data_IF_450234402744
#
_entry.id   IF_450234402744
#
_cell.length_a   1.000
_cell.length_b   1.000
_cell.length_c   1.000
_cell.angle_alpha   90.00
_cell.angle_beta   90.00
_cell.angle_gamma   90.00
#
_symmetry.space_group_name_H-M   'P 1'
#
loop_
_entity.id
_entity.type
_entity.pdbx_description
1 polymer ?
#
# COMPACT_ATOMS: atom_id res chain seq x y z
N UNK A 1 -23.42 -26.16 11.52
CA UNK A 1 -24.00 -26.33 13.14
C UNK A 1 -23.20 -25.15 14.09
N UNK A 2 -22.04 -24.93 14.11
CA UNK A 2 -21.80 -23.39 14.92
C UNK A 2 -21.89 -21.97 15.03
N UNK A 3 -22.36 -21.73 13.54
CA UNK A 3 -23.18 -20.70 12.90
C UNK A 3 -24.40 -20.35 13.28
N UNK A 4 -25.14 -21.50 13.27
CA UNK A 4 -26.76 -21.28 14.38
C UNK A 4 -26.72 -21.62 15.46
N UNK A 5 -25.93 -21.80 16.50
CA UNK A 5 -25.48 -21.60 18.02
C UNK A 5 -25.18 -20.24 18.19
N UNK A 6 -24.24 -20.01 17.44
CA UNK A 6 -23.72 -18.22 17.70
C UNK A 6 -24.81 -17.09 17.61
N UNK A 7 -26.07 -17.40 16.44
CA UNK A 7 -27.01 -16.12 16.44
C UNK A 7 -27.76 -16.53 17.30
N UNK A 8 -28.57 -17.79 17.73
CA UNK A 8 -29.47 -18.00 18.76
C UNK A 8 -28.89 -17.74 20.16
N UNK A 9 -27.27 -17.47 20.10
CA UNK A 9 -26.97 -17.17 21.81
C UNK A 9 -27.11 -15.66 21.68
N UNK A 10 -26.20 -14.98 20.61
CA UNK A 10 -26.53 -13.21 20.20
C UNK A 10 -27.66 -13.12 20.38
N UNK A 11 -28.90 -14.03 20.06
CA UNK A 11 -30.06 -13.10 20.13
C UNK A 11 -31.20 -13.39 21.84
N UNK A 12 -30.78 -14.73 22.46
CA UNK A 12 -30.88 -14.83 23.59
C UNK A 12 -30.51 -13.72 24.62
N UNK A 13 -29.15 -13.46 24.72
CA UNK A 13 -28.47 -12.26 25.07
C UNK A 13 -28.87 -10.40 25.44
N UNK A 14 -28.92 -10.31 23.88
CA UNK A 14 -30.05 -9.53 23.34
C UNK A 14 -31.18 -9.22 23.95
N UNK A 15 -31.93 -10.52 23.92
CA UNK A 15 -33.43 -10.66 24.27
C UNK A 15 -33.71 -10.35 26.17
N UNK A 16 -31.98 -10.79 26.88
CA UNK A 16 -32.24 -10.98 28.32
C UNK A 16 -31.79 -9.24 29.17
N UNK A 17 -31.38 -8.61 28.38
CA UNK A 17 -31.16 -7.23 28.24
C UNK A 17 -32.02 -6.28 28.01
N UNK A 18 -32.69 -6.67 26.38
CA UNK A 18 -33.96 -5.86 26.55
C UNK A 18 -35.35 -6.36 26.67
N UNK A 19 -35.62 -6.67 28.14
CA UNK A 19 -36.63 -7.07 28.47
C UNK A 19 -37.97 -5.88 28.07
N UNK A 20 -38.63 -5.84 27.70
CA UNK A 20 -39.36 -4.37 26.83
C UNK A 20 -40.14 -4.49 28.32
N UNK A 21 -40.27 -3.57 28.93
CA UNK A 21 -41.51 -3.11 29.94
C UNK A 21 -42.42 -2.79 29.15
N UNK A 22 -43.07 -4.17 28.49
CA UNK A 22 -44.54 -4.25 28.71
C UNK A 22 -45.75 -3.63 29.95
N UNK A 23 -45.16 -2.50 29.79
CA UNK A 23 -45.55 -2.02 31.15
C UNK A 23 -46.21 -0.34 30.90
N UNK A 24 -46.48 -0.30 29.85
CA UNK A 24 -47.38 1.02 30.02
C UNK A 24 -46.99 2.59 30.01
N UNK A 25 -45.66 2.77 30.96
CA UNK A 25 -45.58 4.00 31.51
C UNK A 25 -44.09 4.50 31.26
N UNK A 26 -43.27 3.76 30.45
CA UNK A 26 -41.99 4.60 29.76
C UNK A 26 -42.15 5.11 28.69
N UNK A 27 -41.70 6.47 28.85
CA UNK A 27 -41.85 7.15 27.95
C UNK A 27 -41.90 6.77 26.40
N UNK A 28 -42.87 6.50 25.53
CA UNK A 28 -43.50 5.36 24.73
C UNK A 28 -42.28 5.92 23.40
N UNK A 29 -42.86 4.51 22.15
CA UNK A 29 -42.21 4.59 21.46
C UNK A 29 -41.40 6.29 20.29
N UNK A 30 -42.27 7.26 20.36
CA UNK A 30 -41.77 8.48 20.48
C UNK A 30 -40.16 8.56 20.73
N UNK A 31 -39.77 8.48 22.49
CA UNK A 31 -38.56 8.79 22.94
C UNK A 31 -37.13 8.29 22.56
N UNK A 32 -37.83 6.99 21.32
CA UNK A 32 -36.42 5.89 21.40
C UNK A 32 -36.32 6.60 20.27
N UNK A 33 -37.30 6.93 18.97
CA UNK A 33 -37.19 7.23 17.41
C UNK A 33 -36.61 8.48 17.61
N UNK A 34 -36.86 9.39 18.60
CA UNK A 34 -35.85 10.93 18.70
C UNK A 34 -34.57 10.50 18.77
N UNK A 35 -34.18 9.32 19.40
CA UNK A 35 -32.86 9.54 19.73
C UNK A 35 -32.22 8.51 18.58
N UNK A 36 -32.91 7.52 17.56
CA UNK A 36 -32.56 7.17 16.48
C UNK A 36 -32.48 8.27 15.42
N UNK A 37 -33.21 9.52 15.45
CA UNK A 37 -32.88 10.20 14.18
C UNK A 37 -31.64 10.86 14.49
N UNK A 38 -31.44 11.85 15.49
CA UNK A 38 -29.97 12.10 16.21
C UNK A 38 -29.56 11.36 15.94
N UNK A 39 -29.13 10.13 16.20
CA UNK A 39 -27.95 9.22 15.74
C UNK A 39 -28.36 9.30 14.00
N UNK A 40 -28.76 9.07 13.80
CA UNK A 40 -29.08 9.37 12.03
C UNK A 40 -28.17 10.69 11.53
N UNK A 41 -28.59 11.74 12.05
CA UNK A 41 -28.18 13.42 11.71
C UNK A 41 -26.78 12.95 11.89
N UNK A 42 -25.98 12.54 13.25
CA UNK A 42 -24.78 12.59 13.27
C UNK A 42 -23.67 11.89 12.90
N UNK A 43 -24.46 10.71 12.37
CA UNK A 43 -23.72 9.59 11.48
C UNK A 43 -23.37 10.44 10.24
N UNK A 44 -24.49 11.04 9.33
CA UNK A 44 -24.36 11.80 8.11
C UNK A 44 -23.59 12.86 8.19
N UNK A 45 -23.74 13.51 9.62
CA UNK A 45 -22.83 14.55 9.38
C UNK A 45 -21.41 14.70 9.50
N UNK A 46 -21.19 13.69 10.30
CA UNK A 46 -19.77 12.68 10.60
C UNK A 46 -19.18 12.43 9.56
N UNK A 47 -20.04 11.45 8.76
CA UNK A 47 -18.99 11.22 7.14
C UNK A 47 -19.36 12.18 6.11
N UNK A 48 -19.59 13.26 6.11
CA UNK A 48 -19.69 14.59 4.68
C UNK A 48 -18.45 15.28 5.85
N UNK A 49 -17.82 15.02 6.48
CA UNK A 49 -16.85 15.89 7.18
C UNK A 49 -15.25 14.67 7.11
N UNK A 50 -15.40 13.80 7.16
CA UNK A 50 -14.16 12.66 7.20
C UNK A 50 -14.19 12.30 5.82
N UNK A 51 -15.15 12.53 4.71
CA UNK A 51 -14.87 12.16 3.11
C UNK A 51 -13.71 13.06 2.71
N UNK A 52 -13.57 14.32 3.26
CA UNK A 52 -12.37 14.96 2.32
C UNK A 52 -11.35 15.02 2.77
N UNK A 53 -10.89 14.69 3.82
CA UNK A 53 -10.06 14.76 5.00
C UNK A 53 -9.16 13.68 4.36
N UNK A 54 -9.81 12.28 4.09
CA UNK A 54 -8.80 11.24 3.54
C UNK A 54 -8.08 11.52 2.14
N UNK A 55 -8.97 12.11 0.92
CA UNK A 55 -8.68 12.86 0.01
C UNK A 55 -6.79 13.64 0.11
N UNK A 56 -7.34 14.43 0.98
CA UNK A 56 -6.22 15.54 1.52
C UNK A 56 -4.92 15.21 2.21
N UNK A 57 -5.29 14.08 2.94
CA UNK A 57 -4.14 12.97 3.47
C UNK A 57 -3.16 12.42 1.92
N UNK A 58 -4.23 12.03 1.11
CA UNK A 58 -3.74 11.07 0.39
C UNK A 58 -3.03 12.05 -0.49
N UNK A 59 -3.32 13.30 -0.56
CA UNK A 59 -2.57 14.42 -1.78
C UNK A 59 -1.25 14.90 -1.26
N UNK A 60 -1.12 14.58 0.18
CA UNK A 60 0.12 15.16 1.36
C UNK A 60 1.12 13.82 1.03
N UNK A 61 0.44 12.47 1.15
CA UNK A 61 1.27 11.82 1.17
C UNK A 61 2.20 11.38 -0.23
N UNK A 62 1.43 11.96 -1.56
CA UNK A 62 2.01 11.71 -2.86
C UNK A 62 2.82 12.91 -2.90
N UNK A 63 2.97 14.14 -2.29
CA UNK A 63 3.80 15.15 -2.46
C UNK A 63 5.22 14.96 -1.85
N UNK A 64 4.88 14.42 -0.48
CA UNK A 64 5.95 13.91 0.70
C UNK A 64 7.12 13.02 0.06
N UNK A 65 6.21 11.77 -1.07
CA UNK A 65 6.80 11.29 -2.30
C UNK A 65 7.66 11.68 -3.04
N UNK A 66 6.76 12.91 -3.64
CA UNK A 66 7.41 13.54 -5.01
C UNK A 66 9.01 14.06 -4.52
N UNK A 67 8.85 14.81 -3.47
CA UNK A 67 9.98 15.57 -2.41
C UNK A 67 10.98 14.19 -2.51
N UNK A 68 11.21 12.96 -1.92
CA UNK A 68 11.72 12.45 -1.25
C UNK A 68 12.71 11.58 -2.23
N UNK A 69 11.79 11.88 -3.48
CA UNK A 69 12.18 10.88 -4.82
C UNK A 69 13.17 12.11 -5.34
N UNK A 70 12.34 13.46 -5.04
CA UNK A 70 14.02 14.40 -5.85
C UNK A 70 14.79 14.37 -5.29
N UNK A 71 15.09 14.68 -4.21
CA UNK A 71 16.49 14.40 -3.14
C UNK A 71 17.15 12.97 -3.04
N UNK A 72 16.32 11.97 -3.29
CA UNK A 72 16.83 10.34 -4.27
C UNK A 72 17.88 10.65 -5.09
N UNK A 73 17.49 11.41 -5.92
CA UNK A 73 17.60 11.54 -7.40
C UNK A 73 19.18 12.48 -7.29
N UNK A 74 19.04 13.14 -6.19
CA UNK A 74 19.97 14.31 -6.23
C UNK A 74 21.19 13.82 -5.86
N UNK A 75 21.02 12.68 -4.94
CA UNK A 75 22.02 11.79 -4.28
C UNK A 75 22.79 11.31 -5.22
N UNK A 76 21.68 10.34 -5.84
CA UNK A 76 22.52 9.43 -6.76
C UNK A 76 22.78 9.81 -8.04
N UNK A 77 22.42 11.20 -8.00
CA UNK A 77 23.44 11.80 -9.88
C UNK A 77 24.29 13.07 -9.20
N UNK A 78 24.97 13.29 -7.30
CA UNK A 78 25.73 14.45 -7.17
C UNK A 78 27.09 14.20 -8.07
N UNK A 79 27.47 13.21 -8.69
CA UNK A 79 28.64 13.78 -9.09
C UNK A 79 28.17 14.51 -10.11
N UNK A 80 27.08 14.10 -11.12
CA UNK A 80 26.96 14.68 -12.52
C UNK A 80 26.29 16.04 -12.37
N UNK A 81 25.39 16.30 -11.37
CA UNK A 81 24.82 17.53 -11.12
C UNK A 81 26.57 18.68 -10.47
N UNK A 82 27.58 18.03 -10.19
CA UNK A 82 28.42 18.71 -9.59
C UNK A 82 29.18 18.94 -11.06
N UNK A 83 29.19 18.13 -11.91
CA UNK A 83 30.02 18.74 -13.47
C UNK A 83 29.35 19.29 -13.98
N UNK A 84 27.84 19.61 -14.18
CA UNK A 84 27.27 20.87 -14.17
C UNK A 84 27.12 22.13 -13.71
N UNK A 85 27.70 21.67 -12.32
CA UNK A 85 27.39 22.78 -10.76
C UNK A 85 26.29 23.60 -11.43
N UNK A 86 25.41 22.71 -11.10
CA UNK A 86 23.81 22.81 -10.98
C UNK A 86 23.22 22.68 -9.63
N UNK A 87 23.96 23.21 -8.48
CA UNK A 87 23.41 23.78 -7.07
C UNK A 87 22.71 24.47 -7.19
N UNK A 88 22.93 25.19 -7.79
CA UNK A 88 21.47 26.29 -7.92
C UNK A 88 20.31 26.29 -8.13
N UNK A 89 20.38 25.38 -9.66
CA UNK A 89 19.20 24.93 -10.16
C UNK A 89 18.32 23.71 -9.64
N UNK A 90 19.27 22.68 -8.40
CA UNK A 90 18.89 21.87 -8.26
C UNK A 90 18.15 22.23 -7.13
N UNK A 91 19.00 23.58 -5.99
CA UNK A 91 18.03 23.72 -4.95
C UNK A 91 17.23 24.79 -5.43
N UNK A 92 16.91 25.08 -6.17
CA UNK A 92 15.45 26.43 -6.75
C UNK A 92 14.43 25.18 -7.06
N UNK A 93 14.86 24.12 -7.31
CA UNK A 93 13.58 22.38 -7.92
C UNK A 93 13.39 21.92 -6.35
N UNK A 94 14.02 21.72 -5.65
CA UNK A 94 13.86 21.40 -4.47
C UNK A 94 12.98 22.15 -3.32
N UNK A 95 13.56 23.24 -3.54
CA UNK A 95 12.63 24.31 -2.95
C UNK A 95 11.45 24.12 -3.88
N UNK A 96 11.26 24.13 -4.50
CA UNK A 96 9.68 24.37 -5.43
C UNK A 96 8.94 22.86 -5.22
N UNK A 97 9.45 22.20 -5.14
CA UNK A 97 9.07 20.61 -4.51
C UNK A 97 8.15 20.64 -3.05
N UNK A 98 9.24 21.44 -2.08
CA UNK A 98 9.15 21.99 -0.94
C UNK A 98 8.05 22.34 -0.70
N UNK A 99 7.92 23.43 -1.09
CA UNK A 99 6.59 24.66 -1.06
C UNK A 99 5.33 23.74 -1.25
N UNK A 100 5.83 23.39 -2.76
CA UNK A 100 4.09 22.76 -3.52
C UNK A 100 3.74 21.72 -1.89
N UNK A 101 5.14 20.71 -1.27
CA UNK A 101 4.52 20.08 -0.19
C UNK A 101 4.19 20.70 1.13
N UNK A 102 4.85 21.69 1.48
CA UNK A 102 4.13 22.93 2.36
C UNK A 102 2.86 23.34 2.12
N UNK A 103 2.37 23.91 1.05
CA UNK A 103 0.93 24.38 0.16
C UNK A 103 -0.15 22.70 0.95
N UNK A 104 0.49 21.80 0.16
CA UNK A 104 -0.35 20.73 0.26
C UNK A 104 -0.46 20.18 1.76
N UNK A 105 0.41 20.51 2.54
CA UNK A 105 0.51 20.10 4.43
C UNK A 105 -0.34 21.60 4.80
N UNK A 106 -0.04 22.46 4.53
CA UNK A 106 -0.66 23.54 4.89
C UNK A 106 -2.22 23.33 4.84
N UNK A 107 -2.34 23.23 3.09
CA UNK A 107 -4.04 22.97 3.24
C UNK A 107 -4.63 22.05 3.93
N UNK A 108 -3.85 20.73 4.20
CA UNK A 108 -4.54 19.47 4.77
C UNK A 108 -4.64 20.14 5.54
N UNK A 109 -3.46 20.91 6.64
CA UNK A 109 -3.82 21.15 8.11
C UNK A 109 -4.83 22.70 8.05
N UNK A 110 -4.76 23.46 7.45
CA UNK A 110 -5.73 24.60 7.31
C UNK A 110 -7.01 23.68 7.05
N UNK A 111 -7.46 22.29 6.47
CA UNK A 111 -8.46 21.43 6.78
C UNK A 111 -8.83 20.80 7.77
N UNK A 112 -7.65 20.70 8.69
CA UNK A 112 -7.60 20.25 10.25
C UNK A 112 -8.25 21.52 10.93
N UNK A 113 -7.54 22.45 10.87
CA UNK A 113 -7.74 23.65 11.88
C UNK A 113 -8.95 24.30 11.10
N UNK A 114 -9.97 24.31 10.31
CA UNK A 114 -11.27 24.40 10.19
C UNK A 114 -11.97 23.66 10.98
N UNK A 115 -11.96 22.24 10.46
CA UNK A 115 -12.17 21.17 12.55
C UNK A 115 -11.65 21.55 13.29
N UNK A 116 -10.95 22.80 13.86
CA UNK A 116 -10.37 22.50 14.96
C UNK A 116 -9.89 24.02 16.06
N UNK A 117 -10.61 25.13 15.17
CA UNK A 117 -10.97 26.39 15.50
C UNK A 117 -12.12 26.64 15.22
N UNK A 118 -13.44 26.06 14.13
CA UNK A 118 -14.86 25.68 14.66
C UNK A 118 -14.52 24.71 14.95
N UNK A 119 -14.99 24.06 16.03
CA UNK A 119 -15.06 22.09 16.15
C UNK A 119 -16.47 21.82 15.02
N UNK A 120 -15.72 20.64 14.77
CA UNK A 120 -17.07 20.31 13.76
C UNK A 120 -16.72 18.83 13.74
N UNK A 121 -15.08 18.07 13.99
CA UNK A 121 -14.90 16.64 14.33
C UNK A 121 -14.88 16.29 15.79
N UNK A 122 -14.47 17.17 16.57
CA UNK A 122 -13.97 17.16 18.06
C UNK A 122 -15.14 17.84 18.71
N UNK A 123 -15.94 18.37 18.20
CA UNK A 123 -16.94 19.46 18.51
C UNK A 123 -17.96 18.18 18.27
N UNK A 124 -17.88 17.86 16.76
CA UNK A 124 -19.59 16.99 16.69
C UNK A 124 -19.42 15.62 17.63
N UNK A 125 -18.20 14.74 17.85
CA UNK A 125 -18.24 14.05 18.71
C UNK A 125 -18.32 14.20 20.10
N UNK A 126 -17.55 15.40 20.49
CA UNK A 126 -17.91 15.94 22.03
C UNK A 126 -19.13 16.46 22.29
N UNK A 127 -20.31 17.02 20.74
CA UNK A 127 -21.63 17.28 20.99
C UNK A 127 -22.21 16.10 20.58
N UNK A 128 -22.15 15.61 19.46
CA UNK A 128 -22.78 14.50 20.27
C UNK A 128 -22.74 13.57 21.51
N UNK A 129 -21.66 13.53 21.96
CA UNK A 129 -21.40 12.88 23.73
C UNK A 129 -21.82 13.79 24.50
N UNK A 130 -21.45 15.27 24.87
CA UNK A 130 -21.78 16.33 25.42
C UNK A 130 -24.10 16.18 25.87
N UNK A 131 -23.91 16.62 24.69
CA UNK A 131 -25.37 17.41 24.25
C UNK A 131 -26.21 15.87 23.79
N UNK A 132 -25.72 14.81 23.63
CA UNK A 132 -26.61 13.72 23.73
C UNK A 132 -27.29 13.55 25.04
N UNK A 133 -26.42 13.63 26.15
CA UNK A 133 -26.75 13.71 27.47
C UNK A 133 -27.53 14.74 28.10
N UNK A 134 -27.66 16.09 26.92
CA UNK A 134 -28.42 16.86 27.14
C UNK A 134 -29.96 16.53 26.99
N UNK A 135 -29.68 16.12 25.72
CA UNK A 135 -30.86 15.62 24.62
C UNK A 135 -31.98 14.46 25.71
N UNK A 136 -31.49 13.65 26.58
CA UNK A 136 -31.72 12.43 27.17
C UNK A 136 -32.93 12.83 28.33
N UNK A 137 -32.22 14.31 28.62
CA UNK A 137 -33.45 15.11 29.59
C UNK A 137 -34.19 15.94 29.04
N UNK A 138 -34.27 16.21 27.99
CA UNK A 138 -35.11 17.16 27.16
C UNK A 138 -35.82 16.54 26.59
N UNK A 139 -36.00 15.19 26.16
CA UNK A 139 -36.57 14.26 25.49
C UNK A 139 -37.94 13.47 26.39
N UNK A 140 -37.21 14.05 27.81
CA UNK A 140 -38.55 13.53 28.76
C UNK A 140 -39.36 14.78 29.36
N UNK A 141 -38.90 16.26 28.72
CA UNK A 141 -39.63 17.26 29.14
C UNK A 141 -41.34 16.88 28.16
N UNK A 142 -40.79 16.21 27.07
CA UNK A 142 -42.14 16.20 26.40
C UNK A 142 -43.42 15.17 26.96
N UNK A 143 -42.74 13.56 27.46
CA UNK A 143 -44.47 13.40 28.07
C UNK A 143 -44.78 13.98 29.50
N UNK A 144 -44.29 14.98 30.23
CA UNK A 144 -44.21 15.60 31.36
C UNK A 144 -44.69 16.80 31.02
N UNK A 145 -44.98 17.52 30.15
CA UNK A 145 -45.49 19.09 29.99
C UNK A 145 -46.09 18.89 28.95
N UNK A 146 -46.17 18.13 27.73
CA UNK A 146 -46.73 18.39 26.23
C UNK A 146 -48.00 17.15 26.67
N UNK A 147 -47.52 16.04 26.45
CA UNK A 147 -48.58 14.45 26.48
C UNK A 147 -49.42 14.57 28.51
N UNK A 148 -49.10 15.02 28.98
CA UNK A 148 -49.53 15.23 30.08
C UNK A 148 -49.30 13.54 30.88
N UNK A 149 -48.79 12.67 30.52
CA UNK A 149 -48.45 11.57 30.66
C UNK A 149 -48.89 10.89 32.29
N UNK A 150 -48.39 11.79 33.15
CA UNK A 150 -47.69 11.33 34.08
C UNK A 150 -48.65 12.08 35.05
N UNK A 151 -49.79 12.69 34.80
CA UNK A 151 -50.06 14.11 35.96
C UNK A 151 -50.70 13.52 37.42
N UNK A 152 -51.37 11.63 36.83
CA UNK A 152 -51.82 11.48 37.74
C UNK A 152 -51.11 10.37 38.44
N UNK A 153 -49.77 10.64 38.55
CA UNK A 153 -48.85 9.91 39.19
C UNK A 153 -48.48 10.51 40.50
N UNK A 154 -48.13 9.63 41.36
CA UNK A 154 -47.08 10.22 43.02
C UNK A 154 -46.18 10.72 42.88
N UNK A 155 -45.22 11.88 43.21
CA UNK A 155 -44.18 12.49 43.05
C UNK A 155 -42.61 11.54 43.34
N UNK A 156 -43.42 10.00 43.94
CA UNK A 156 -41.62 9.70 44.29
C UNK A 156 -41.91 8.81 43.30
N UNK A 157 -42.98 8.37 42.91
CA UNK A 157 -42.94 7.18 41.24
C UNK A 157 -42.49 7.61 40.41
N UNK A 158 -42.82 9.12 40.01
CA UNK A 158 -42.63 10.40 38.97
C UNK A 158 -40.77 10.09 38.74
N UNK A 159 -40.07 10.22 40.34
CA UNK A 159 -39.02 10.64 40.44
C UNK A 159 -37.88 9.03 39.77
N UNK A 160 -38.84 8.42 40.38
CA UNK A 160 -37.95 6.51 40.02
C UNK A 160 -38.29 7.11 38.17
N UNK A 161 -39.50 7.29 38.17
CA UNK A 161 -39.64 6.89 36.25
C UNK A 161 -38.67 7.93 35.96
N UNK A 162 -38.31 9.03 35.91
CA UNK A 162 -37.80 9.79 35.06
C UNK A 162 -35.97 9.13 35.23
N UNK A 163 -35.58 9.04 36.60
CA UNK A 163 -33.89 8.70 36.57
C UNK A 163 -33.70 7.39 35.89
N UNK A 164 -35.09 6.50 35.88
CA UNK A 164 -34.86 4.89 35.17
C UNK A 164 -34.89 5.04 33.35
N UNK A 165 -35.49 6.66 32.95
CA UNK A 165 -35.56 6.70 31.48
C UNK A 165 -34.49 7.58 31.04
N UNK A 166 -33.98 8.06 32.29
CA UNK A 166 -31.93 9.11 31.90
C UNK A 166 -31.46 8.11 32.09
N UNK A 167 -31.42 7.26 32.30
CA UNK A 167 -30.42 6.07 32.76
C UNK A 167 -30.73 5.24 31.17
N UNK A 168 -31.40 4.87 30.75
CA UNK A 168 -31.75 3.83 29.19
C UNK A 168 -31.08 4.83 28.63
N UNK A 169 -31.61 5.99 28.05
CA UNK A 169 -31.81 7.18 26.77
C UNK A 169 -29.93 7.33 27.10
N UNK A 170 -29.76 7.69 28.61
CA UNK A 170 -27.74 7.87 28.05
C UNK A 170 -27.20 6.53 27.71
N UNK A 171 -27.73 5.16 28.45
CA UNK A 171 -26.84 4.32 27.71
C UNK A 171 -27.21 3.87 26.52
N UNK A 172 -28.11 3.83 25.82
CA UNK A 172 -28.56 4.09 24.19
C UNK A 172 -27.40 5.09 23.89
N UNK A 173 -27.60 6.53 23.99
CA UNK A 173 -26.49 7.36 23.37
C UNK A 173 -24.85 7.12 23.72
N UNK A 174 -24.83 6.33 24.91
CA UNK A 174 -22.97 6.06 25.03
C UNK A 174 -22.51 4.49 23.76
N UNK A 175 -23.79 3.75 24.01
CA UNK A 175 -24.06 3.10 22.81
C UNK A 175 -23.82 2.98 21.31
N UNK A 176 -24.37 4.02 20.90
CA UNK A 176 -24.13 4.76 19.70
C UNK A 176 -23.57 5.44 18.94
N UNK A 177 -22.44 6.12 20.28
CA UNK A 177 -21.28 6.61 20.19
C UNK A 177 -20.06 5.78 20.00
N UNK A 178 -20.01 4.71 20.96
CA UNK A 178 -19.27 3.59 20.69
C UNK A 178 -19.58 2.96 19.38
N UNK A 179 -20.62 2.87 18.78
CA UNK A 179 -20.85 2.13 17.10
C UNK A 179 -20.49 2.85 16.20
N UNK A 180 -20.41 4.12 16.30
CA UNK A 180 -19.89 5.42 15.52
C UNK A 180 -18.26 5.43 15.50
N UNK A 181 -17.71 5.36 16.57
CA UNK A 181 -16.28 5.03 16.91
C UNK A 181 -15.74 3.37 16.04
N UNK A 182 -16.47 2.47 16.06
CA UNK A 182 -15.82 1.52 15.39
C UNK A 182 -16.33 1.67 14.16
N UNK A 183 -17.19 2.47 13.56
CA UNK A 183 -17.53 2.27 12.52
C UNK A 183 -16.63 3.27 11.62
N UNK A 184 -15.72 4.15 12.47
CA UNK A 184 -14.44 4.48 12.04
C UNK A 184 -13.38 3.63 11.74
N UNK A 185 -13.53 2.62 12.66
CA UNK A 185 -12.14 1.95 12.09
C UNK A 185 -12.80 0.61 11.23
N UNK A 186 -13.13 0.32 11.25
CA UNK A 186 -14.06 -0.57 9.99
C UNK A 186 -13.81 0.12 8.90
N UNK A 187 -14.15 1.37 8.85
CA UNK A 187 -13.84 2.42 7.17
C UNK A 187 -11.84 1.96 7.33
N UNK A 188 -11.51 2.06 7.76
CA UNK A 188 -10.22 1.93 7.90
C UNK A 188 -9.32 0.92 7.38
N UNK A 189 -9.83 -0.19 8.00
CA UNK A 189 -9.87 -1.52 7.80
C UNK A 189 -10.51 -1.78 6.60
N UNK A 190 -11.35 -1.67 6.18
CA UNK A 190 -11.63 -1.35 4.50
C UNK A 190 -10.84 -0.89 3.73
N UNK A 191 -10.17 0.21 3.78
CA UNK A 191 -9.31 0.34 2.96
C UNK A 191 -8.27 -0.59 3.00
N UNK A 192 -7.94 -0.32 4.02
CA UNK A 192 -6.61 -1.15 4.04
C UNK A 192 -6.57 -2.64 3.23
N UNK A 193 -7.65 -3.65 3.60
CA UNK A 193 -8.84 -5.00 2.66
C UNK A 193 -8.48 -4.73 1.57
N UNK A 194 -9.30 -3.86 0.74
CA UNK A 194 -8.92 -3.00 -0.83
C UNK A 194 -7.97 -3.49 -1.22
N UNK A 195 -6.90 -2.50 -0.40
CA UNK A 195 -5.20 -1.98 -1.58
C UNK A 195 -5.33 -3.82 -1.24
N UNK A 196 -5.04 -4.57 -0.57
CA UNK A 196 -4.19 -5.52 0.37
C UNK A 196 -5.16 -6.42 -1.42
N UNK A 197 -6.67 -6.74 -1.24
CA UNK A 197 -7.31 -7.60 -2.03
C UNK A 197 -6.56 -7.00 -3.54
N UNK A 198 -6.57 -5.57 -4.04
CA UNK A 198 -6.64 -5.36 -5.00
C UNK A 198 -4.60 -6.09 -5.19
N UNK A 199 -3.69 -5.42 -4.74
CA UNK A 199 -2.23 -6.64 -5.24
C UNK A 199 -2.39 -7.94 -4.86
N UNK A 200 -3.07 -8.50 -4.65
CA UNK A 200 -3.21 -9.78 -4.30
C UNK A 200 -4.29 -10.82 -6.04
N UNK A 201 -4.94 -9.59 -6.13
CA UNK A 201 -5.37 -10.00 -7.36
C UNK A 201 -4.52 -9.67 -8.32
N UNK A 202 -4.22 -8.69 -8.76
CA UNK A 202 -2.92 -8.52 -9.40
C UNK A 202 -1.74 -9.50 -9.80
N UNK A 203 -1.16 -10.19 -8.29
CA UNK A 203 -0.58 -11.36 -8.56
C UNK A 203 -0.83 -12.49 -8.84
N UNK A 204 -2.41 -12.57 -8.68
CA UNK A 204 -2.75 -13.61 -9.40
C UNK A 204 -2.74 -13.72 -10.78
N UNK A 205 -3.40 -12.35 -11.22
CA UNK A 205 -3.52 -12.28 -12.78
C UNK A 205 -2.46 -12.42 -13.24
N UNK A 206 -1.34 -12.18 -12.92
CA UNK A 206 0.73 -12.54 -13.51
C UNK A 206 1.10 -13.70 -13.35
N UNK A 207 0.10 -14.66 -12.37
CA UNK A 207 0.62 -16.13 -12.04
C UNK A 207 -0.39 -16.79 -13.01
N UNK A 208 -1.35 -16.66 -13.67
CA UNK A 208 -2.50 -17.40 -14.10
C UNK A 208 -2.69 -16.97 -15.62
N UNK A 209 -1.46 -15.93 -16.41
CA UNK A 209 -1.94 -15.13 -17.78
C UNK A 209 -0.92 -15.74 -18.34
N UNK A 210 0.11 -17.05 -18.21
CA UNK A 210 0.86 -17.73 -18.38
C UNK A 210 0.62 -18.14 -19.87
N UNK A 211 0.00 -17.32 -20.75
CA UNK A 211 0.80 -17.45 -22.40
C UNK A 211 1.75 -17.58 -22.54
N UNK A 212 1.92 -18.99 -23.11
CA UNK A 212 3.58 -19.77 -23.27
C UNK A 212 4.41 -19.41 -24.60
N UNK A 213 4.22 -17.86 -24.66
CA UNK A 213 5.56 -17.13 -25.65
C UNK A 213 6.58 -18.24 -25.32
N UNK A 214 6.54 -18.39 -24.06
CA UNK A 214 8.06 -19.13 -23.59
C UNK A 214 7.73 -20.46 -23.50
N UNK A 215 8.29 -21.34 -24.48
CA UNK A 215 8.71 -23.24 -24.39
C UNK A 215 9.90 -23.59 -23.43
N UNK A 216 9.55 -24.13 -22.44
CA UNK A 216 10.64 -24.89 -22.33
C UNK A 216 10.72 -25.85 -23.21
N UNK A 217 12.48 -26.38 -23.33
CA UNK A 217 12.66 -27.35 -24.75
C UNK A 217 11.53 -28.26 -24.53
N UNK A 218 10.73 -28.95 -24.27
CA UNK A 218 10.13 -30.02 -24.15
C UNK A 218 9.57 -30.18 -26.05
N UNK A 219 10.73 -30.51 -26.97
CA UNK A 219 10.82 -30.79 -28.18
C UNK A 219 11.57 -30.29 -29.28
N UNK A 220 12.42 -29.41 -28.65
CA UNK A 220 13.23 -28.91 -29.91
C UNK A 220 14.44 -29.60 -29.23
N UNK A 221 15.36 -29.97 -30.48
CA UNK A 221 17.13 -30.76 -30.60
C UNK A 221 17.11 -30.01 -29.39
N UNK A 222 18.52 -30.97 -28.29
CA UNK A 222 18.76 -30.17 -27.31
C UNK A 222 20.25 -29.57 -27.45
N UNK A 223 20.60 -29.41 -28.81
CA UNK A 223 21.90 -28.50 -29.28
C UNK A 223 21.77 -27.40 -29.09
N UNK A 224 20.46 -26.84 -29.58
CA UNK A 224 20.29 -25.46 -29.44
C UNK A 224 20.14 -24.91 -28.20
N UNK A 225 20.60 -23.14 -27.73
CA UNK A 225 20.58 -22.97 -26.51
C UNK A 225 19.23 -22.01 -26.60
N UNK A 226 19.11 -21.32 -27.29
CA UNK A 226 17.75 -20.42 -27.87
C UNK A 226 17.30 -20.05 -29.58
N UNK A 227 15.98 -20.78 -29.51
CA UNK A 227 15.40 -20.64 -30.59
C UNK A 227 14.42 -19.37 -30.61
N UNK A 228 13.94 -18.56 -31.48
CA UNK A 228 12.83 -17.98 -31.33
C UNK A 228 12.30 -17.96 -32.92
N UNK A 229 11.16 -17.90 -33.18
CA UNK A 229 10.54 -18.08 -34.38
C UNK A 229 9.50 -16.69 -34.28
N UNK A 230 9.32 -16.17 -35.74
CA UNK A 230 8.67 -15.02 -35.96
C UNK A 230 8.34 -14.10 -34.71
N UNK A 231 8.99 -13.93 -34.18
CA UNK A 231 9.36 -13.11 -32.84
C UNK A 231 8.87 -11.62 -33.04
N UNK A 232 8.10 -10.72 -32.70
CA UNK A 232 7.29 -9.56 -33.26
C UNK A 232 7.68 -9.11 -31.62
N UNK A 233 7.99 -7.58 -31.41
CA UNK A 233 7.77 -7.07 -30.30
C UNK A 233 7.38 -5.58 -30.52
N UNK A 234 6.94 -5.29 -29.12
CA UNK A 234 6.68 -3.67 -29.79
C UNK A 234 7.17 -2.96 -28.08
N UNK A 235 7.18 -1.46 -27.88
CA UNK A 235 7.51 -0.63 -26.50
C UNK A 235 6.54 -1.27 -25.66
N UNK A 236 6.38 -1.70 -24.44
CA UNK A 236 5.58 -1.68 -23.32
C UNK A 236 4.59 -0.58 -23.16
N UNK A 237 5.02 0.47 -23.57
CA UNK A 237 4.42 1.93 -23.60
C UNK A 237 3.46 2.35 -24.62
N UNK A 238 4.41 1.68 -25.72
CA UNK A 238 2.86 1.92 -26.79
C UNK A 238 3.15 0.52 -28.08
N UNK A 239 2.21 -0.28 -27.89
CA UNK A 239 2.07 -0.97 -28.77
C UNK A 239 2.23 -1.09 -30.15
N UNK A 240 1.56 0.29 -30.62
CA UNK A 240 1.76 0.76 -32.01
C UNK A 240 3.25 0.81 -32.55
N UNK A 241 4.54 1.13 -32.08
CA UNK A 241 5.90 1.02 -32.44
C UNK A 241 6.74 -0.02 -32.62
N UNK A 242 6.53 -0.74 -33.30
CA UNK A 242 7.13 -1.90 -33.28
C UNK A 242 8.74 -2.01 -33.29
N UNK A 243 9.13 -2.65 -32.57
CA UNK A 243 10.51 -2.85 -32.44
C UNK A 243 11.36 -3.54 -33.63
N UNK A 244 10.95 -4.98 -33.62
CA UNK A 244 11.23 -6.03 -34.16
C UNK A 244 9.77 -6.35 -34.64
N UNK A 245 9.81 -7.14 -36.47
CA UNK A 245 9.29 -7.49 -36.52
C UNK A 245 9.44 -9.23 -37.76
N UNK A 246 8.57 -9.99 -37.55
CA UNK A 246 9.53 -11.56 -38.00
C UNK A 246 11.02 -11.56 -37.70
N UNK A 247 11.25 -11.47 -36.61
CA UNK A 247 12.59 -11.85 -36.19
C UNK A 247 12.68 -13.53 -36.10
N UNK A 248 13.66 -14.11 -36.93
CA UNK A 248 13.70 -15.58 -37.00
C UNK A 248 15.52 -15.75 -36.34
N UNK A 249 15.71 -16.29 -35.21
CA UNK A 249 16.94 -16.84 -34.76
C UNK A 249 17.09 -17.95 -33.61
N UNK A 250 18.36 -18.59 -34.08
CA UNK A 250 18.13 -19.82 -34.09
C UNK A 250 20.24 -19.69 -32.90
N UNK A 251 20.20 -19.94 -32.41
CA UNK A 251 21.87 -20.02 -30.92
C UNK A 251 22.01 -21.25 -30.76
N UNK A 252 23.00 -22.31 -31.70
CA UNK A 252 23.41 -23.05 -31.34
C UNK A 252 24.05 -23.27 -30.05
N UNK A 253 24.53 -24.49 -28.83
CA UNK A 253 25.03 -24.30 -27.46
C UNK A 253 26.48 -24.18 -28.32
N UNK A 254 27.52 -23.75 -27.24
CA UNK A 254 28.89 -23.24 -27.67
C UNK A 254 29.39 -22.24 -28.70
N UNK A 255 28.15 -21.97 -29.36
CA UNK A 255 28.48 -20.87 -30.59
C UNK A 255 27.88 -19.75 -29.58
N UNK A 256 28.96 -18.64 -30.21
CA UNK A 256 28.92 -16.89 -29.65
C UNK A 256 28.01 -16.63 -30.99
N UNK A 257 27.18 -15.53 -30.49
CA UNK A 257 26.33 -14.22 -31.72
C UNK A 257 26.42 -13.08 -30.80
N UNK A 258 27.41 -12.05 -31.75
CA UNK A 258 27.54 -10.78 -31.97
C UNK A 258 25.98 -10.20 -32.12
N UNK A 259 25.57 -9.09 -31.68
CA UNK A 259 24.10 -8.59 -31.92
C UNK A 259 24.83 -6.96 -32.36
N UNK A 260 25.21 -6.36 -33.34
CA UNK A 260 25.35 -4.90 -33.72
C UNK A 260 23.85 -4.66 -34.27
N UNK A 261 24.55 -2.93 -34.73
CA UNK A 261 23.56 -1.79 -34.66
C UNK A 261 23.85 -0.48 -34.06
N UNK A 262 22.63 0.45 -35.02
CA UNK A 262 22.79 1.46 -34.35
C UNK A 262 21.77 2.26 -32.84
N UNK A 263 22.39 3.28 -32.57
CA UNK A 263 21.67 2.78 -31.19
C UNK A 263 20.10 3.37 -31.08
N UNK A 264 19.55 2.62 -30.55
CA UNK A 264 17.68 3.23 -30.27
C UNK A 264 16.91 1.79 -31.07
N UNK A 265 17.56 0.81 -31.81
CA UNK A 265 17.16 0.24 -32.90
C UNK A 265 16.88 -0.99 -32.27
N UNK A 266 16.97 -0.97 -30.59
CA UNK A 266 16.07 -1.88 -29.86
C UNK A 266 16.70 -3.41 -29.25
N UNK A 267 18.22 -3.42 -29.54
CA UNK A 267 18.93 -4.29 -29.33
C UNK A 267 18.89 -5.13 -27.75
N UNK A 268 19.28 -4.13 -26.75
CA UNK A 268 18.99 -4.40 -25.23
C UNK A 268 17.19 -4.32 -25.56
N UNK A 269 16.52 -4.18 -25.70
CA UNK A 269 14.91 -4.60 -25.73
C UNK A 269 14.58 -6.02 -26.28
N UNK A 270 15.33 -6.86 -27.51
CA UNK A 270 15.59 -8.14 -27.93
C UNK A 270 15.91 -8.71 -26.53
N UNK A 271 16.92 -8.53 -25.58
CA UNK A 271 17.73 -8.96 -24.48
C UNK A 271 16.25 -9.03 -23.55
N UNK A 272 15.43 -8.27 -23.34
CA UNK A 272 14.58 -8.11 -22.15
C UNK A 272 13.28 -8.80 -22.09
N UNK A 273 13.29 -8.90 -23.98
CA UNK A 273 12.16 -10.01 -24.58
C UNK A 273 12.64 -11.46 -24.01
N UNK A 274 13.93 -11.93 -24.34
CA UNK A 274 14.77 -13.33 -23.85
C UNK A 274 15.27 -13.27 -23.04
N UNK A 275 14.91 -12.06 -21.84
CA UNK A 275 15.29 -12.90 -19.98
C UNK A 275 13.26 -12.55 -19.54
N UNK A 276 12.35 -12.30 -20.53
CA UNK A 276 11.12 -12.66 -20.13
C UNK A 276 10.93 -11.20 -19.22
N UNK A 277 11.01 -9.92 -19.42
CA UNK A 277 10.89 -8.53 -18.67
C UNK A 277 10.42 -7.93 -20.02
N UNK A 278 9.89 -8.52 -21.20
CA UNK A 278 8.85 -7.80 -21.91
C UNK A 278 8.19 -8.82 -22.76
N UNK A 279 6.96 -8.41 -22.85
CA UNK A 279 5.94 -9.93 -22.98
C UNK A 279 5.93 -9.47 -24.96
N UNK A 280 6.38 -10.62 -25.57
CA UNK A 280 6.20 -10.71 -27.17
C UNK A 280 4.43 -10.21 -27.96
N UNK A 281 4.38 -9.49 -28.91
CA UNK A 281 3.36 -9.47 -29.56
C UNK A 281 2.81 -10.75 -30.28
N UNK A 282 3.85 -11.47 -30.64
CA UNK A 282 3.76 -12.55 -31.39
C UNK A 282 5.21 -13.03 -31.89
N UNK A 283 4.60 -14.62 -32.06
CA UNK A 283 6.09 -15.57 -32.16
C UNK A 283 6.26 -16.40 -31.11
N UNK A 284 7.48 -17.01 -31.08
CA UNK A 284 7.55 -18.55 -30.38
C UNK A 284 8.97 -18.15 -29.35
N UNK A 285 9.25 -18.35 -28.35
CA UNK A 285 10.67 -18.00 -27.51
C UNK A 285 11.05 -19.35 -27.15
N UNK A 286 12.36 -20.54 -27.56
CA UNK A 286 12.40 -21.60 -26.57
C UNK A 286 13.64 -21.07 -25.98
N UNK A 287 13.88 -21.80 -24.79
CA UNK A 287 14.71 -21.13 -23.97
C UNK A 287 15.54 -22.85 -23.58
N UNK A 288 16.26 -23.02 -23.90
CA UNK A 288 17.50 -24.42 -23.30
C UNK A 288 18.56 -24.48 -22.07
N UNK A 289 17.46 -23.45 -21.28
CA UNK A 289 18.39 -22.66 -20.06
C UNK A 289 17.45 -22.01 -19.12
N UNK A 290 17.94 -22.32 -17.66
CA UNK A 290 17.35 -22.41 -16.61
C UNK A 290 18.19 -21.09 -16.32
N UNK A 291 17.77 -20.19 -14.84
CA UNK A 291 18.15 -19.21 -14.14
C UNK A 291 19.26 -19.28 -13.92
N UNK A 292 19.63 -20.73 -13.45
CA UNK A 292 20.79 -21.42 -12.72
C UNK A 292 22.20 -21.23 -13.26
N UNK A 293 21.98 -21.78 -14.84
CA UNK A 293 23.00 -22.05 -15.82
C UNK A 293 23.19 -20.77 -16.70
N UNK A 294 22.71 -19.87 -16.85
CA UNK A 294 22.12 -18.62 -17.43
C UNK A 294 22.38 -17.37 -16.74
N UNK A 295 23.41 -16.25 -17.01
CA UNK A 295 23.89 -15.08 -16.68
C UNK A 295 23.07 -14.27 -17.43
N UNK A 296 22.87 -13.05 -17.16
CA UNK A 296 22.21 -11.22 -17.85
C UNK A 296 22.91 -10.56 -17.26
N UNK A 297 23.52 -10.21 -18.03
CA UNK A 297 24.20 -8.66 -17.46
C UNK A 297 23.55 -7.62 -17.83
N UNK A 298 23.05 -6.66 -16.85
CA UNK A 298 22.45 -5.62 -17.09
C UNK A 298 24.09 -4.31 -18.36
N UNK A 299 23.20 -3.33 -19.07
CA UNK A 299 23.93 -2.52 -19.74
C UNK A 299 24.65 -1.53 -18.68
N UNK A 300 23.60 -1.24 -17.40
CA UNK A 300 23.90 -0.36 -16.30
C UNK A 300 24.37 -1.81 -15.35
N UNK A 301 25.41 -1.37 -14.50
CA UNK A 301 25.41 -2.42 -13.31
C UNK A 301 24.96 -2.08 -12.20
N UNK A 302 24.60 -3.16 -11.75
CA UNK A 302 23.19 -2.98 -10.73
C UNK A 302 24.00 -3.54 -9.16
N UNK A 303 24.26 -2.60 -8.44
CA UNK A 303 24.72 -3.06 -7.39
C UNK A 303 24.04 -2.75 -6.18
N UNK A 304 23.46 -3.77 -5.47
CA UNK A 304 22.59 -4.14 -4.46
C UNK A 304 22.81 -3.00 -3.38
N UNK A 305 22.24 -2.02 -2.68
CA UNK A 305 22.14 -1.48 -1.90
C UNK A 305 22.06 -1.92 0.04
N UNK A 306 22.68 -1.54 0.55
CA UNK A 306 23.25 -2.20 2.32
C UNK A 306 24.99 -2.23 2.21
N UNK A 307 25.21 -2.10 3.70
CA UNK A 307 26.02 -2.38 4.40
C UNK A 307 26.79 -3.84 3.56
N UNK A 308 26.79 -4.17 2.74
CA UNK A 308 26.95 -5.11 2.48
C UNK A 308 28.73 -5.28 1.66
N UNK A 309 29.17 -6.48 2.03
CA UNK A 309 30.92 -7.12 2.07
C UNK A 309 31.17 -6.94 0.30
N UNK A 310 32.31 -6.86 0.03
CA UNK A 310 32.73 -7.40 -1.43
C UNK A 310 32.32 -8.12 -1.70
N UNK A 311 32.42 -9.56 -0.79
CA UNK A 311 32.16 -10.82 -1.81
C UNK A 311 30.82 -11.06 -1.67
N UNK A 312 29.62 -10.14 -0.88
CA UNK A 312 27.72 -10.51 -1.17
C UNK A 312 27.78 -10.15 -2.58
N UNK A 313 28.76 -8.54 -2.77
CA UNK A 313 28.27 -7.98 -3.83
C UNK A 313 28.95 -8.93 -5.31
N UNK A 314 29.76 -9.83 -5.03
CA UNK A 314 30.32 -10.55 -6.69
C UNK A 314 29.66 -11.55 -6.43
N UNK A 315 28.92 -12.33 -5.24
CA UNK A 315 28.27 -13.60 -5.50
C UNK A 315 26.96 -13.12 -5.44
N UNK A 316 26.41 -11.98 -5.70
CA UNK A 316 25.11 -11.87 -6.07
C UNK A 316 24.81 -12.36 -7.66
N UNK A 317 23.66 -12.96 -7.84
CA UNK A 317 22.55 -13.05 -7.57
C UNK A 317 22.19 -14.26 -6.04
N UNK A 318 23.57 -14.95 -5.71
CA UNK A 318 23.47 -15.94 -4.71
C UNK A 318 23.37 -15.21 -3.39
N UNK A 319 22.62 -16.41 -2.18
CA UNK A 319 22.59 -16.18 -1.01
C UNK A 319 23.81 -16.56 -0.41
N UNK A 320 24.76 -16.22 0.47
CA UNK A 320 25.84 -16.75 0.70
C UNK A 320 25.88 -18.01 2.00
N UNK A 321 24.27 -18.19 2.28
CA UNK A 321 23.46 -19.20 3.60
C UNK A 321 23.95 -20.54 2.49
N UNK A 322 24.00 -20.58 1.03
CA UNK A 322 23.46 -21.83 0.20
C UNK A 322 24.89 -22.05 -0.48
N UNK A 323 26.06 -21.42 -0.22
CA UNK A 323 27.31 -21.64 -0.47
C UNK A 323 27.74 -23.14 0.10
N UNK A 324 28.07 -24.15 -0.27
CA UNK A 324 29.34 -25.13 0.70
C UNK A 324 30.71 -24.12 0.59
N UNK A 325 31.33 -24.73 1.87
CA UNK A 325 32.91 -23.97 2.00
C UNK A 325 33.35 -22.53 1.99
N UNK A 326 32.70 -21.69 2.62
CA UNK A 326 32.87 -20.24 2.55
C UNK A 326 34.92 -20.32 2.28
N UNK A 327 35.47 -20.74 3.04
CA UNK A 327 36.49 -20.24 2.48
C UNK A 327 37.42 -20.67 1.22
N UNK A 328 37.14 -21.90 1.08
CA UNK A 328 37.20 -22.06 -0.75
C UNK A 328 36.88 -21.27 -1.50
N UNK A 329 35.38 -20.27 -1.51
CA UNK A 329 34.83 -19.49 -2.02
C UNK A 329 36.09 -18.80 -1.91
N UNK A 330 36.18 -17.95 -1.12
CA UNK A 330 37.04 -16.83 -0.65
C UNK A 330 38.45 -16.82 -1.32
N UNK A 331 38.85 -17.60 -1.49
CA UNK A 331 40.24 -18.09 -2.02
C UNK A 331 39.92 -18.28 -3.24
N UNK A 332 38.85 -18.70 -4.25
CA UNK A 332 38.50 -18.49 -5.79
C UNK A 332 38.58 -17.30 -6.12
N UNK A 333 37.40 -16.42 -5.24
CA UNK A 333 37.27 -14.89 -5.53
C UNK A 333 38.48 -14.22 -5.76
N UNK A 334 39.13 -14.47 -4.75
CA UNK A 334 41.06 -13.58 -4.37
C UNK A 334 41.79 -14.21 -5.60
N UNK A 335 41.79 -15.31 -6.24
CA UNK A 335 42.75 -15.63 -7.30
C UNK A 335 41.82 -14.83 -8.69
N UNK A 336 40.50 -14.82 -8.89
CA UNK A 336 39.60 -13.78 -10.07
C UNK A 336 40.12 -12.18 -9.74
N UNK A 337 40.23 -11.96 -8.53
CA UNK A 337 40.77 -10.43 -8.42
C UNK A 337 41.64 -10.32 -8.41
N UNK A 338 42.81 -10.63 -8.35
CA UNK A 338 43.93 -11.18 -9.01
C UNK A 338 44.35 -11.55 -10.10
N UNK A 339 43.30 -12.16 -11.06
CA UNK A 339 43.42 -11.74 -12.55
C UNK A 339 43.17 -11.24 -13.56
N UNK A 340 42.31 -10.18 -12.64
CA UNK A 340 41.56 -9.24 -13.29
C UNK A 340 42.11 -7.47 -12.60
N UNK A 341 43.56 -7.85 -11.62
CA UNK A 341 44.10 -6.55 -11.00
C UNK A 341 43.12 -5.73 -10.54
N UNK A 342 42.20 -6.58 -9.63
CA UNK A 342 41.25 -5.77 -8.47
C UNK A 342 41.27 -5.80 -6.83
N UNK A 343 43.07 -6.46 -6.97
CA UNK A 343 43.09 -6.60 -5.42
C UNK A 343 42.96 -5.04 -4.41
N UNK A 344 43.54 -4.05 -5.47
CA UNK A 344 43.34 -3.15 -4.66
C UNK A 344 42.18 -2.71 -4.08
N UNK A 345 40.95 -3.09 -4.44
CA UNK A 345 39.57 -2.99 -4.10
C UNK A 345 39.19 -3.20 -2.92
N UNK A 346 40.03 -4.45 -2.59
CA UNK A 346 39.97 -5.62 -1.14
C UNK A 346 40.75 -4.54 -0.19
N UNK A 347 41.53 -3.85 -0.55
CA UNK A 347 42.28 -3.61 0.58
C UNK A 347 41.23 -1.94 0.63
N UNK A 348 40.58 -1.26 0.06
CA UNK A 348 39.80 -0.28 0.57
C UNK A 348 38.75 -0.49 1.23
N UNK A 349 38.30 -1.62 1.03
CA UNK A 349 37.22 -1.72 2.03
C UNK A 349 37.45 -2.33 3.05
N UNK A 350 38.55 -2.73 3.37
CA UNK A 350 38.92 -2.92 4.84
C UNK A 350 39.01 -4.98 5.24
N UNK A 351 38.85 -5.40 3.95
CA UNK A 351 38.62 -7.01 3.68
C UNK A 351 37.11 -7.10 2.95
N UNK A 352 37.20 -8.52 2.05
CA UNK A 352 36.42 -9.22 1.74
C UNK A 352 35.07 -9.55 2.40
N UNK A 353 35.13 -9.62 3.43
CA UNK A 353 34.04 -9.89 4.58
C UNK A 353 33.78 -8.58 5.70
N UNK A 354 34.51 -7.60 5.32
CA UNK A 354 33.67 -6.35 6.06
C UNK A 354 32.81 -5.44 5.61
N UNK A 355 31.89 -5.16 6.17
CA UNK A 355 30.64 -4.30 5.64
C UNK A 355 31.51 -3.06 5.52
N UNK A 356 31.26 -2.51 3.54
CA UNK A 356 31.94 -1.54 3.38
C UNK A 356 30.89 -0.46 3.22
N UNK A 357 31.32 0.73 3.62
CA UNK A 357 30.04 1.90 3.42
C UNK A 357 30.16 2.56 2.26
N UNK A 358 29.31 1.84 1.55
CA UNK A 358 29.37 2.25 -0.25
C UNK A 358 28.61 3.57 -0.66
N UNK A 359 27.81 3.63 0.30
CA UNK A 359 26.43 4.65 0.73
C UNK A 359 26.83 5.93 0.52
N UNK A 360 28.14 6.75 -0.28
CA UNK A 360 28.19 7.88 0.14
C UNK A 360 26.56 9.17 -1.08
#
# INVERSE_FOLDING_TARGET
MVRSAWLTQMGTDLALEFQPCVGGTASGPFGVAIIYVYFLIGVIANRLLVSPLTKWTARVERAEGDFRYKHVSVRNNAEESAFYSASEFDKHESDRFFVFLLKRQLGATLWKYPAQCNDALLLLQNFFDYYGAIISYVIQLFPIFIFHTYDNMDAAVLGKQISNNAFYFIYLINSFTRLTDLAMNIGEMAGYSQRIAELVRQMKSYHDDGKSFWGYGEGVDSSDLLVAQNLSFSLPSDPNSVVAADLNLRLPQEKTLLITGNSGVGKSSLLRVVKNLWEPCSGTIIRNFTQTNAMFLPQRPYFPPGSLSIRQQIVFPRNESDMPCLDQENDRIMKILQSLDLIKLVSMSGGLTDSADFEW
#
